data_IF_230463609863
#
_entry.id   IF_230463609863
#
_cell.length_a   1.000
_cell.length_b   1.000
_cell.length_c   1.000
_cell.angle_alpha   90.00
_cell.angle_beta   90.00
_cell.angle_gamma   90.00
#
_symmetry.space_group_name_H-M   'P 1'
#
loop_
_entity.id
_entity.type
_entity.pdbx_description
1 polymer ?
#
# COMPACT_ATOMS: atom_id res chain seq x y z
N UNK A 1 12.41 14.12 10.33
CA UNK A 1 11.90 13.38 9.72
C UNK A 1 11.47 13.06 8.08
N UNK A 2 11.24 12.12 7.58
CA UNK A 2 11.16 12.43 6.28
C UNK A 2 9.98 13.10 5.61
N UNK A 3 9.82 14.10 4.88
CA UNK A 3 8.64 14.98 4.76
C UNK A 3 7.66 14.48 3.46
N UNK A 4 6.54 14.66 3.61
CA UNK A 4 5.78 14.01 2.68
C UNK A 4 6.04 14.00 0.94
N UNK A 5 6.56 15.13 0.68
CA UNK A 5 6.76 15.26 -0.91
C UNK A 5 7.84 14.14 -1.28
N UNK A 6 8.58 13.61 -0.23
CA UNK A 6 9.71 12.82 -0.28
C UNK A 6 8.83 11.17 -0.52
N UNK A 7 8.04 10.75 -0.07
CA UNK A 7 6.89 9.83 -0.57
C UNK A 7 6.15 9.70 -1.23
N UNK A 8 5.95 11.29 -1.75
CA UNK A 8 5.00 11.01 -2.97
C UNK A 8 6.15 10.96 -4.09
N UNK A 9 7.24 11.58 -3.71
CA UNK A 9 7.92 11.12 -4.96
C UNK A 9 8.47 9.93 -5.40
N UNK A 10 9.05 8.52 -3.97
CA UNK A 10 9.04 7.60 -4.57
C UNK A 10 7.58 6.81 -4.90
N UNK A 11 6.30 7.43 -4.97
CA UNK A 11 5.35 6.66 -5.05
C UNK A 11 5.25 6.94 -6.89
N UNK A 12 5.32 8.31 -7.45
CA UNK A 12 5.27 8.16 -8.85
C UNK A 12 6.46 7.83 -9.53
N UNK A 13 7.75 7.43 -8.65
CA UNK A 13 9.04 6.86 -9.31
C UNK A 13 8.41 5.58 -9.40
N UNK A 14 7.87 4.86 -8.23
CA UNK A 14 7.24 3.54 -8.77
C UNK A 14 6.15 3.08 -10.29
N UNK A 15 5.18 4.09 -9.77
CA UNK A 15 4.05 4.20 -10.90
C UNK A 15 4.87 4.38 -12.29
N UNK A 16 6.07 5.04 -12.26
CA UNK A 16 6.42 5.35 -13.45
C UNK A 16 7.67 4.04 -14.28
N UNK A 17 8.43 3.01 -12.84
CA UNK A 17 9.34 2.09 -13.27
C UNK A 17 8.02 0.96 -13.72
N UNK A 18 6.55 0.87 -13.07
CA UNK A 18 5.70 -0.26 -13.30
C UNK A 18 4.79 -0.01 -14.87
N UNK A 19 4.72 1.10 -15.62
CA UNK A 19 4.28 1.60 -16.98
C UNK A 19 3.30 1.71 -16.70
N UNK A 20 2.34 1.54 -18.16
CA UNK A 20 1.25 1.99 -18.51
C UNK A 20 0.22 0.82 -17.94
N UNK A 21 -1.11 0.88 -17.24
CA UNK A 21 -2.09 0.01 -17.56
C UNK A 21 -1.85 -0.83 -16.44
N UNK A 22 -1.05 -0.47 -15.72
CA UNK A 22 -0.22 -1.28 -14.15
C UNK A 22 -1.31 -0.96 -12.87
N UNK A 23 -1.70 -1.94 -12.20
CA UNK A 23 -1.81 -1.39 -10.85
C UNK A 23 -0.74 -2.58 -9.66
N UNK A 24 -0.56 -1.45 -8.96
CA UNK A 24 0.58 -1.87 -7.68
C UNK A 24 -0.57 -1.98 -6.29
N UNK A 25 -0.18 -3.50 -5.56
CA UNK A 25 -1.26 -3.29 -4.34
C UNK A 25 -0.04 -3.88 -3.25
N UNK A 26 -0.26 -2.98 -2.54
CA UNK A 26 0.95 -3.33 -1.52
C UNK A 26 0.51 -3.44 0.82
N UNK A 27 0.64 -4.33 0.96
CA UNK A 27 -0.54 -4.39 2.24
C UNK A 27 0.54 -3.96 3.72
N UNK A 28 -0.43 -3.33 4.39
CA UNK A 28 0.75 -3.17 5.71
C UNK A 28 0.77 -4.18 6.28
N UNK A 29 1.68 -4.66 7.36
CA UNK A 29 2.16 -5.27 8.23
C UNK A 29 1.01 -5.80 9.16
N UNK A 30 0.54 -7.00 9.15
CA UNK A 30 -0.62 -7.40 10.21
C UNK A 30 -0.04 -7.47 11.77
N UNK A 31 -1.06 -7.19 12.59
CA UNK A 31 -0.57 -6.87 13.95
C UNK A 31 -0.46 -8.56 14.29
N UNK A 32 0.52 -9.07 15.31
CA UNK A 32 1.04 -9.78 15.86
C UNK A 32 0.86 -9.80 16.79
N UNK A 33 -0.20 -11.15 17.59
CA UNK A 33 -0.23 -11.82 18.95
C UNK A 33 1.08 -11.84 19.46
N UNK A 34 1.22 -12.00 20.95
CA UNK A 34 2.29 -12.37 21.61
C UNK A 34 2.14 -13.09 22.40
N UNK A 35 0.50 -13.07 23.14
CA UNK A 35 -0.05 -14.17 23.82
C UNK A 35 -1.21 -13.81 23.89
N UNK A 36 -1.90 -15.18 24.75
CA UNK A 36 -3.59 -14.36 24.67
C UNK A 36 -4.68 -13.34 24.15
N UNK A 37 -3.81 -12.19 25.24
CA UNK A 37 -4.50 -10.93 25.08
C UNK A 37 -3.60 -9.75 24.63
N UNK A 38 -2.33 -10.14 24.28
CA UNK A 38 -1.53 -8.85 24.25
C UNK A 38 -0.91 -8.55 23.08
N UNK A 39 -0.60 -7.91 22.35
CA UNK A 39 -0.15 -7.82 21.17
C UNK A 39 1.85 -7.41 21.23
N UNK A 40 2.62 -8.01 20.03
CA UNK A 40 4.21 -7.26 20.02
C UNK A 40 3.53 -5.91 19.78
N UNK A 41 4.51 -4.77 20.50
CA UNK A 41 4.49 -3.91 19.58
C UNK A 41 4.21 -3.27 17.94
N UNK A 42 3.49 -2.74 17.71
CA UNK A 42 3.28 -2.33 15.87
C UNK A 42 4.30 -2.25 15.49
N UNK A 43 4.73 -3.09 14.52
CA UNK A 43 5.84 -2.45 13.80
C UNK A 43 5.14 -2.81 12.14
N UNK A 44 4.94 -1.21 11.47
CA UNK A 44 4.80 -0.93 9.60
C UNK A 44 5.52 -1.91 8.82
N UNK A 45 5.17 -2.66 7.53
CA UNK A 45 6.29 -3.28 6.84
C UNK A 45 7.22 -2.71 6.53
N UNK A 46 7.91 -2.45 5.73
CA UNK A 46 9.40 -1.33 5.74
C UNK A 46 9.64 -0.84 4.36
N UNK A 47 8.41 -1.62 3.25
CA UNK A 47 8.04 -1.40 1.95
C UNK A 47 7.02 -0.46 2.18
N UNK A 48 6.07 -0.40 2.96
CA UNK A 48 5.07 0.10 2.86
C UNK A 48 5.16 1.66 3.27
N UNK A 49 5.96 1.73 4.91
CA UNK A 49 6.47 2.52 5.42
C UNK A 49 7.03 3.36 4.40
N UNK A 50 8.12 3.20 3.53
CA UNK A 50 9.29 3.63 2.59
C UNK A 50 8.08 4.55 1.56
N UNK A 51 7.05 3.82 1.29
CA UNK A 51 6.04 4.64 0.30
C UNK A 51 5.00 5.24 0.79
N UNK A 52 4.64 5.00 1.83
CA UNK A 52 3.40 5.65 2.70
C UNK A 52 3.92 7.29 3.53
N UNK A 53 4.46 6.65 4.59
CA UNK A 53 4.82 6.98 5.86
C UNK A 53 4.08 6.72 7.15
N UNK A 54 2.76 6.01 6.72
CA UNK A 54 1.48 5.74 7.55
C UNK A 54 1.72 4.46 8.06
N UNK A 55 1.68 4.21 9.32
CA UNK A 55 1.94 3.23 10.42
C UNK A 55 1.08 2.61 11.33
N UNK A 56 0.13 2.83 10.64
CA UNK A 56 -1.46 2.13 11.49
C UNK A 56 -1.22 1.08 10.33
N UNK A 57 -1.68 -0.11 11.20
CA UNK A 57 -2.41 -1.75 10.46
C UNK A 57 -3.40 -1.49 9.96
N UNK A 58 -3.82 -2.69 9.12
CA UNK A 58 -5.22 -2.97 8.47
C UNK A 58 -5.08 -1.75 7.51
N UNK A 59 -4.10 -1.63 6.68
CA UNK A 59 -3.93 -0.45 5.66
C UNK A 59 -3.72 -1.57 4.22
N UNK A 60 -3.99 -0.94 3.06
CA UNK A 60 -3.58 -1.28 1.85
C UNK A 60 -3.17 0.15 1.27
N UNK A 61 -2.43 -0.13 0.42
CA UNK A 61 -1.60 1.06 -0.92
C UNK A 61 -2.02 0.00 -2.25
N UNK A 62 -2.93 1.45 -2.61
CA UNK A 62 -3.15 0.63 -4.40
C UNK A 62 -2.41 2.15 -5.21
N UNK A 63 -2.01 1.54 -6.02
CA UNK A 63 -1.78 2.57 -7.02
C UNK A 63 -1.80 2.50 -8.60
N UNK A 64 -2.24 3.31 -9.14
CA UNK A 64 -3.02 2.86 -10.62
C UNK A 64 -1.88 3.66 -11.34
N UNK A 65 -1.61 3.07 -13.11
CA UNK A 65 -1.13 4.26 -13.38
C UNK A 65 -1.72 3.99 -15.05
N UNK A 66 -2.14 5.42 -15.47
CA UNK A 66 -2.58 5.52 -17.06
C UNK A 66 -2.00 6.73 -17.44
N UNK A 67 -1.31 6.15 -18.41
CA UNK A 67 -0.15 6.84 -19.38
C UNK A 67 0.41 7.41 -18.70
N UNK A 68 0.63 8.90 -18.51
CA UNK A 68 1.93 9.91 -17.47
C UNK A 68 0.91 10.17 -15.82
N UNK A 69 -0.26 9.47 -15.74
CA UNK A 69 -0.92 9.80 -14.77
C UNK A 69 -0.79 8.78 -14.20
N UNK A 70 -0.89 9.21 -12.71
CA UNK A 70 -0.96 7.88 -11.62
C UNK A 70 -1.85 8.32 -10.56
N UNK A 71 -2.53 7.45 -9.94
CA UNK A 71 -2.95 7.84 -8.58
C UNK A 71 -2.42 6.63 -7.81
N UNK A 72 -2.52 7.31 -5.88
CA UNK A 72 -2.22 6.76 -5.06
C UNK A 72 -3.49 6.17 -4.54
N UNK A 73 -3.61 5.62 -3.95
CA UNK A 73 -5.35 5.23 -3.30
C UNK A 73 -4.58 4.22 -1.94
N UNK A 74 -5.07 5.02 -0.53
CA UNK A 74 -4.71 4.39 0.50
C UNK A 74 -6.14 3.61 1.25
N UNK A 75 -6.30 2.27 1.54
CA UNK A 75 -7.74 1.59 2.27
C UNK A 75 -7.03 1.86 3.65
N UNK A 76 -7.57 2.23 4.56
CA UNK A 76 -7.42 2.34 5.47
C UNK A 76 -8.50 2.61 6.95
N UNK A 77 -7.97 2.55 8.33
CA UNK A 77 -9.33 2.60 9.25
C UNK A 77 -10.47 3.88 9.10
N UNK A 78 -11.30 3.85 9.10
CA UNK A 78 -11.89 4.90 9.20
C UNK A 78 -11.82 5.33 10.58
N UNK A 79 -11.92 6.60 10.54
CA UNK A 79 -11.65 7.23 12.79
C UNK A 79 -13.24 6.74 13.44
N UNK A 80 -12.90 5.96 14.10
CA UNK A 80 -14.53 5.52 15.04
C UNK A 80 -14.01 5.90 16.67
N UNK A 81 -14.94 7.13 16.99
CA UNK A 81 -14.66 7.54 18.18
C UNK A 81 -14.98 6.94 19.20
N UNK A 82 -15.74 5.49 19.54
CA UNK A 82 -15.52 4.73 20.50
C UNK A 82 -14.29 3.90 20.57
N UNK A 83 -13.57 3.39 19.33
CA UNK A 83 -12.80 2.76 18.96
C UNK A 83 -11.63 3.79 19.66
N UNK A 84 -11.46 4.59 19.13
CA UNK A 84 -10.57 5.72 19.74
C UNK A 84 -9.92 5.89 21.37
N UNK A 85 -11.14 5.32 21.77
CA UNK A 85 -10.88 5.61 23.22
C UNK A 85 -9.91 4.14 24.47
N UNK A 86 -10.27 3.36 23.41
CA UNK A 86 -9.65 2.25 23.78
C UNK A 86 -7.94 1.82 22.99
N UNK A 87 -8.07 2.19 21.50
CA UNK A 87 -7.02 2.13 21.03
C UNK A 87 -6.00 3.04 20.48
N UNK A 88 -6.44 4.31 20.91
CA UNK A 88 -5.72 5.80 20.40
C UNK A 88 -6.55 5.92 19.25
N UNK A 89 -5.82 7.33 19.06
CA UNK A 89 -6.45 8.03 17.98
C UNK A 89 -6.13 7.75 16.33
N UNK A 90 -7.07 7.50 16.04
CA UNK A 90 -6.58 7.29 14.71
C UNK A 90 -6.40 7.90 13.24
N UNK A 91 -5.54 8.17 12.78
CA UNK A 91 -5.37 8.56 11.29
C UNK A 91 -6.79 9.08 10.70
N UNK A 92 -7.46 8.30 10.27
CA UNK A 92 -8.87 8.45 9.45
C UNK A 92 -8.34 8.62 8.06
N UNK A 93 -9.73 8.99 7.20
CA UNK A 93 -9.30 9.42 5.92
C UNK A 93 -8.89 10.20 5.63
N UNK A 94 -9.25 11.47 5.99
CA UNK A 94 -8.92 12.95 5.55
C UNK A 94 -8.02 13.30 5.98
N UNK A 95 -6.94 12.49 6.67
CA UNK A 95 -6.00 12.97 6.94
C UNK A 95 -4.89 11.90 6.00
N UNK A 96 -5.36 10.50 5.71
CA UNK A 96 -4.37 9.79 4.59
C UNK A 96 -4.21 11.10 3.55
N UNK A 97 -5.81 11.45 2.80
CA UNK A 97 -5.60 12.65 2.20
C UNK A 97 -4.45 13.76 2.04
N UNK A 98 -4.85 14.81 3.27
CA UNK A 98 -4.45 15.80 3.45
C UNK A 98 -2.81 15.88 4.00
N UNK A 99 -2.54 15.27 4.91
CA UNK A 99 -1.66 14.67 5.49
C UNK A 99 -0.66 13.57 4.67
N UNK A 100 -0.79 12.61 4.64
CA UNK A 100 0.08 11.69 3.66
C UNK A 100 -0.23 11.50 2.45
N UNK A 101 -0.87 12.78 1.51
CA UNK A 101 -0.46 13.05 0.24
C UNK A 101 -1.24 12.06 -0.30
N UNK A 102 -2.35 11.21 -0.18
CA UNK A 102 -2.82 10.06 -1.13
C UNK A 102 -3.72 11.26 -1.89
N UNK A 103 -3.99 10.33 -3.12
CA UNK A 103 -5.05 11.37 -3.93
C UNK A 103 -6.80 10.52 -3.46
N UNK A 104 -6.60 9.81 -3.07
CA UNK A 104 -7.83 9.18 -2.41
C UNK A 104 -7.72 8.26 -0.96
N UNK A 105 -8.46 8.19 -0.25
CA UNK A 105 -8.53 7.24 0.61
C UNK A 105 -10.21 6.65 1.08
N UNK A 106 -10.08 5.78 1.27
CA UNK A 106 -11.27 4.76 1.38
C UNK A 106 -11.37 3.99 2.57
N UNK A 107 -12.57 3.11 3.31
CA UNK A 107 -12.22 2.31 4.62
C UNK A 107 -11.91 0.91 4.16
N UNK A 108 -10.83 0.67 4.66
CA UNK A 108 -10.73 -0.87 4.38
C UNK A 108 -11.78 -2.06 4.42
N UNK A 109 -12.82 -1.25 4.85
CA UNK A 109 -14.01 -2.26 5.02
C UNK A 109 -14.70 -2.25 3.28
N UNK A 110 -14.16 -1.27 2.74
CA UNK A 110 -14.63 -1.07 1.28
C UNK A 110 -13.95 -1.63 0.08
N UNK A 111 -12.23 -2.27 0.53
CA UNK A 111 -11.19 -2.75 0.19
C UNK A 111 -11.50 -3.77 -1.02
N UNK A 112 -12.52 -4.50 -0.72
CA UNK A 112 -12.64 -5.67 -2.12
C UNK A 112 -13.62 -5.28 -2.90
N UNK A 113 -14.58 -4.63 -2.53
CA UNK A 113 -15.77 -4.17 -3.89
C UNK A 113 -14.89 -3.14 -4.62
N UNK A 114 -13.48 -2.09 -3.79
CA UNK A 114 -13.09 -1.27 -4.96
C UNK A 114 -12.24 -1.75 -5.70
N UNK A 115 -11.07 -2.57 -4.71
CA UNK A 115 -10.29 -3.37 -5.53
C UNK A 115 -10.52 -4.28 -6.63
N UNK A 116 -11.68 -5.07 -6.57
CA UNK A 116 -12.14 -5.48 -7.72
C UNK A 116 -12.70 -4.41 -9.04
N UNK A 117 -12.77 -3.43 -8.69
CA UNK A 117 -13.22 -2.35 -9.75
C UNK A 117 -11.95 -1.85 -10.15
N UNK A 118 -10.81 -1.87 -9.35
CA UNK A 118 -9.80 -1.14 -9.88
C UNK A 118 -8.55 -2.16 -10.82
N UNK A 119 -9.28 -3.04 -10.67
CA UNK A 119 -8.62 -4.37 -11.40
C UNK A 119 -8.83 -4.62 -12.72
N UNK A 120 -9.86 -4.27 -12.93
CA UNK A 120 -10.42 -3.69 -14.13
C UNK A 120 -9.95 -2.93 -15.08
N UNK A 121 -9.40 -3.67 -16.58
CA UNK A 121 -9.08 -2.47 -17.51
C UNK A 121 -7.55 -2.07 -17.03
N UNK A 122 -6.42 -3.43 -16.67
CA UNK A 122 -5.19 -3.49 -16.17
C UNK A 122 -4.64 -4.66 -16.87
N UNK A 123 -3.33 -4.23 -17.77
CA UNK A 123 -2.81 -5.36 -17.83
C UNK A 123 -1.79 -6.25 -17.03
N UNK A 124 -1.12 -5.74 -16.32
CA UNK A 124 -0.41 -5.75 -15.26
C UNK A 124 -0.68 -5.71 -13.75
N UNK A 125 -0.51 -6.28 -12.57
CA UNK A 125 -0.27 -6.52 -10.89
C UNK A 125 0.76 -6.71 -10.71
N UNK A 126 1.36 -5.23 -10.10
CA UNK A 126 3.01 -5.55 -9.51
C UNK A 126 2.03 -6.16 -7.85
N UNK A 127 2.31 -7.08 -7.35
CA UNK A 127 2.04 -7.75 -6.24
C UNK A 127 3.47 -9.05 -5.60
N UNK A 128 3.55 -8.90 -4.66
CA UNK A 128 4.59 -10.30 -4.03
C UNK A 128 3.75 -11.07 -3.66
N UNK A 129 3.18 -11.94 -4.30
CA UNK A 129 2.41 -13.38 -4.10
C UNK A 129 3.59 -14.46 -2.99
N UNK A 130 2.46 -14.88 -1.89
CA UNK A 130 3.05 -15.89 -1.01
C UNK A 130 3.15 -15.14 0.26
N UNK A 131 3.52 -13.84 0.07
CA UNK A 131 3.43 -13.07 1.65
C UNK A 131 2.00 -13.22 2.29
N UNK A 132 1.01 -12.86 1.90
CA UNK A 132 -0.30 -13.60 2.28
C UNK A 132 -1.34 -13.96 2.05
N UNK A 133 -1.23 -15.91 2.28
CA UNK A 133 -1.71 -16.67 1.47
C UNK A 133 -3.46 -16.57 1.30
N UNK A 134 -4.24 -15.96 2.23
CA UNK A 134 -5.33 -15.47 2.49
C UNK A 134 -5.88 -14.30 1.44
N UNK A 135 -5.13 -13.50 1.00
CA UNK A 135 -5.16 -12.72 0.04
C UNK A 135 -4.78 -12.86 -1.30
N UNK A 136 -3.82 -13.19 -1.28
CA UNK A 136 -3.70 -14.11 -2.65
C UNK A 136 -4.55 -15.44 -3.22
N UNK A 137 -5.27 -16.31 -2.42
CA UNK A 137 -6.46 -16.98 -2.51
C UNK A 137 -7.53 -15.24 -3.20
N UNK A 138 -8.33 -14.75 -2.40
CA UNK A 138 -8.89 -14.07 -3.01
C UNK A 138 -8.62 -13.22 -4.77
N UNK A 139 -7.28 -12.33 -4.22
CA UNK A 139 -6.70 -12.42 -5.75
C UNK A 139 -7.24 -13.12 -6.64
N UNK A 140 -6.35 -14.08 -7.12
CA UNK A 140 -6.52 -15.59 -7.96
C UNK A 140 -7.81 -15.85 -8.13
N UNK A 141 -8.75 -15.61 -7.24
CA UNK A 141 -10.75 -16.13 -7.26
C UNK A 141 -11.29 -14.91 -7.99
N UNK A 142 -11.12 -13.51 -7.84
CA UNK A 142 -11.04 -12.35 -8.68
C UNK A 142 -10.97 -12.45 -9.99
N UNK A 143 -9.78 -12.99 -10.65
CA UNK A 143 -9.09 -12.92 -11.60
C UNK A 143 -9.52 -14.22 -12.79
N UNK A 144 -9.92 -14.81 -11.74
CA UNK A 144 -10.43 -16.11 -12.28
C UNK A 144 -12.39 -16.24 -12.64
N UNK A 145 -12.75 -15.16 -11.63
CA UNK A 145 -14.01 -14.76 -12.09
C UNK A 145 -14.59 -13.34 -13.58
N UNK A 146 -13.19 -12.78 -13.49
CA UNK A 146 -13.19 -11.93 -14.53
C UNK A 146 -12.77 -12.87 -15.68
N UNK A 147 -12.00 -13.90 -15.68
CA UNK A 147 -11.84 -14.85 -17.29
C UNK A 147 -13.21 -15.44 -17.99
N UNK A 148 -13.91 -15.96 -16.73
CA UNK A 148 -14.87 -16.52 -16.62
C UNK A 148 -16.52 -15.69 -16.79
N UNK A 149 -16.33 -14.20 -16.89
CA UNK A 149 -16.96 -13.69 -17.39
C UNK A 149 -17.38 -13.38 -18.44
N UNK A 150 -17.81 -14.24 -19.17
CA UNK A 150 -18.68 -13.80 -20.83
C UNK A 150 -18.73 -13.00 -21.87
N UNK A 151 -20.22 -11.81 -21.13
CA UNK A 151 -20.41 -11.13 -21.43
C UNK A 151 -19.39 -9.61 -20.90
N UNK A 152 -18.05 -9.56 -20.17
CA UNK A 152 -17.55 -8.54 -19.71
C UNK A 152 -17.33 -7.43 -20.54
N UNK A 153 -17.60 -6.34 -20.36
CA UNK A 153 -16.75 -5.03 -21.03
C UNK A 153 -15.61 -4.55 -21.06
N UNK A 154 -14.93 -5.31 -20.39
CA UNK A 154 -13.50 -4.88 -19.58
C UNK A 154 -12.58 -6.10 -19.69
N UNK A 155 -11.29 -5.89 -19.73
CA UNK A 155 -10.10 -6.85 -19.53
C UNK A 155 -10.07 -7.68 -18.58
N UNK A 156 -9.44 -8.97 -18.11
CA UNK A 156 -8.74 -8.96 -16.81
C UNK A 156 -7.31 -9.06 -16.76
N UNK A 157 -6.86 -8.53 -15.54
CA UNK A 157 -5.17 -8.40 -16.00
C UNK A 157 -4.39 -9.75 -15.88
N UNK A 158 -3.62 -9.80 -16.92
CA UNK A 158 -3.24 -11.61 -18.02
C UNK A 158 -1.60 -11.43 -16.99
N UNK A 159 -0.81 -10.33 -16.31
CA UNK A 159 0.39 -10.44 -15.94
C UNK A 159 0.87 -10.25 -14.38
N UNK A 160 1.04 -10.85 -13.47
CA UNK A 160 1.57 -11.10 -12.05
C UNK A 160 2.66 -10.76 -12.00
N UNK A 161 3.59 -9.54 -11.28
CA UNK A 161 4.61 -9.64 -11.34
C UNK A 161 5.38 -9.20 -10.34
N UNK A 162 6.30 -9.45 -9.59
CA UNK A 162 6.76 -9.44 -8.08
C UNK A 162 7.13 -7.50 -7.91
N UNK A 163 6.95 -7.58 -6.85
CA UNK A 163 6.87 -5.93 -6.40
C UNK A 163 8.42 -5.63 -5.74
N UNK A 164 8.68 -6.51 -5.00
CA UNK A 164 9.86 -6.40 -4.12
C UNK A 164 11.10 -6.15 -4.90
N UNK A 165 11.35 -6.26 -5.81
CA UNK A 165 12.68 -5.99 -6.82
C UNK A 165 12.85 -5.25 -7.10
N UNK A 166 11.40 -3.96 -7.40
CA UNK A 166 11.67 -2.44 -7.86
C UNK A 166 11.79 -1.55 -6.80
N UNK A 167 11.04 -1.98 -5.43
CA UNK A 167 11.38 -1.61 -3.97
C UNK A 167 13.01 -1.54 -3.85
N UNK A 168 13.28 -3.03 -3.70
CA UNK A 168 14.51 -2.84 -3.54
C UNK A 168 16.04 -2.52 -4.05
N UNK A 169 15.72 -1.86 -5.64
CA UNK A 169 16.11 -1.13 -6.58
C UNK A 169 16.09 0.32 -5.61
N UNK A 170 14.77 0.74 -5.73
CA UNK A 170 14.53 2.37 -5.15
C UNK A 170 15.30 2.30 -3.83
N UNK A 171 15.36 1.64 -2.86
CA UNK A 171 16.20 1.37 -1.79
C UNK A 171 17.23 1.44 -1.51
N UNK A 172 17.87 1.19 -2.37
CA UNK A 172 19.71 0.68 -2.74
C UNK A 172 20.26 1.92 -2.61
N UNK A 173 19.56 2.77 -3.14
CA UNK A 173 20.28 4.37 -3.28
C UNK A 173 19.52 5.51 -2.22
N UNK A 174 20.37 5.30 -0.99
CA UNK A 174 19.32 6.28 0.12
C UNK A 174 19.20 7.97 -0.58
N UNK A 175 18.33 8.37 -0.35
CA UNK A 175 17.85 10.32 -0.52
C UNK A 175 18.74 11.14 0.26
N UNK A 176 18.93 12.29 0.08
CA UNK A 176 19.22 13.09 1.21
C UNK A 176 18.86 12.88 2.47
N UNK A 177 17.13 13.19 2.47
CA UNK A 177 16.40 12.81 3.80
C UNK A 177 16.62 11.56 4.71
N UNK A 178 16.65 10.74 3.72
CA UNK A 178 17.13 9.22 4.67
C UNK A 178 18.11 9.41 5.28
N UNK A 179 19.76 10.13 4.64
CA UNK A 179 20.79 9.70 4.83
C UNK A 179 20.90 11.11 6.54
N UNK A 180 20.43 12.06 6.36
CA UNK A 180 20.09 13.30 7.32
C UNK A 180 19.34 12.27 8.53
N UNK A 181 18.36 11.39 8.37
CA UNK A 181 17.53 10.49 9.23
C UNK A 181 18.60 9.90 10.08
N UNK A 182 19.48 8.85 9.09
CA UNK A 182 20.40 7.68 9.28
C UNK A 182 21.70 8.12 10.05
N UNK A 183 22.03 9.41 9.74
CA UNK A 183 23.13 10.09 10.42
C UNK A 183 22.54 10.45 12.06
N UNK A 184 21.57 11.39 12.07
CA UNK A 184 20.60 11.55 13.49
C UNK A 184 20.28 10.31 14.46
N UNK A 185 20.18 8.93 13.86
CA UNK A 185 19.94 7.78 14.59
C UNK A 185 21.54 7.29 14.95
N UNK A 186 22.59 7.25 14.24
CA UNK A 186 24.10 6.92 14.60
C UNK A 186 24.33 7.88 15.73
N UNK A 187 24.25 9.13 15.63
CA UNK A 187 24.18 9.92 16.33
C UNK A 187 23.76 9.95 18.32
N UNK A 188 22.51 9.43 18.35
CA UNK A 188 21.89 8.91 19.28
C UNK A 188 22.09 7.35 20.18
N UNK A 189 22.95 6.34 19.14
CA UNK A 189 23.78 5.28 19.68
C UNK A 189 24.87 5.33 19.98
N UNK A 190 25.29 6.40 20.23
CA UNK A 190 26.57 6.88 20.73
C UNK A 190 26.45 7.23 22.39
#
# INVERSE_FOLDING_TARGET
MIKQKEFARRRRQLMRMAGEDSIIILQAAPVRMRNNDAHYPYRQDSDFLYLTGFREPDSLLVMITDGDKGESILFCRARDPEREMWDGRMIGLDAAVSEYGMDAAFDIREMEKRLRELLQDRDRIYYDLGRDPLFDQRLIGWLNEFRGETRKTFHAPEEIHALDHMLHDMRMYKSREELAVMRRAAKGSI
#
